data_IF_820750542766
#
_entry.id   IF_820750542766
#
_cell.length_a   1.000
_cell.length_b   1.000
_cell.length_c   1.000
_cell.angle_alpha   90.00
_cell.angle_beta   90.00
_cell.angle_gamma   90.00
#
_symmetry.space_group_name_H-M   'P 1'
#
loop_
_entity.id
_entity.type
_entity.pdbx_description
1 polymer ?
#
# COMPACT_ATOMS: atom_id res chain seq x y z
N UNK A 1 18.37 -2.01 -15.19
CA UNK A 1 19.70 -3.32 -15.54
C UNK A 1 19.05 -4.49 -15.07
N UNK A 2 19.12 -5.60 -16.06
CA UNK A 2 18.65 -6.57 -15.73
C UNK A 2 19.66 -7.60 -15.44
N UNK A 3 19.51 -8.86 -14.72
CA UNK A 3 20.75 -9.94 -14.33
C UNK A 3 21.18 -10.97 -15.76
N UNK A 4 22.07 -10.87 -15.90
CA UNK A 4 22.23 -12.05 -17.30
C UNK A 4 22.07 -13.46 -16.43
N UNK A 5 22.37 -14.23 -17.26
CA UNK A 5 21.76 -15.67 -17.21
C UNK A 5 22.78 -16.35 -16.36
N UNK A 6 24.06 -16.11 -16.14
CA UNK A 6 24.66 -16.56 -15.28
C UNK A 6 24.45 -15.94 -13.76
N UNK A 7 24.31 -14.61 -13.58
CA UNK A 7 23.93 -13.66 -12.43
C UNK A 7 22.40 -14.78 -11.88
N UNK A 8 21.44 -14.52 -12.66
CA UNK A 8 20.64 -15.68 -11.95
C UNK A 8 20.65 -17.16 -11.81
N UNK A 9 21.48 -18.02 -12.51
CA UNK A 9 21.70 -19.02 -11.73
C UNK A 9 22.25 -19.26 -10.77
N UNK A 10 23.33 -18.31 -10.71
CA UNK A 10 23.99 -18.13 -9.36
C UNK A 10 23.44 -17.86 -8.29
N UNK A 11 22.45 -17.00 -8.35
CA UNK A 11 21.45 -16.72 -7.27
C UNK A 11 20.56 -18.05 -7.22
N UNK A 12 19.85 -18.46 -8.20
CA UNK A 12 18.91 -19.91 -7.46
C UNK A 12 19.83 -21.28 -7.01
N UNK A 13 21.14 -21.30 -7.54
CA UNK A 13 21.55 -22.06 -6.94
C UNK A 13 22.45 -22.18 -5.80
N UNK A 14 22.52 -20.46 -5.58
CA UNK A 14 22.81 -19.95 -4.01
C UNK A 14 21.22 -20.57 -2.89
N UNK A 15 20.16 -20.62 -3.18
CA UNK A 15 18.83 -20.92 -2.72
C UNK A 15 18.70 -22.86 -2.95
N UNK A 16 19.81 -23.52 -3.29
CA UNK A 16 19.66 -24.88 -3.86
C UNK A 16 18.79 -25.43 -4.74
N UNK A 17 18.15 -24.90 -5.86
CA UNK A 17 17.58 -24.99 -6.85
C UNK A 17 18.37 -24.91 -8.43
N UNK A 18 17.78 -25.96 -9.36
CA UNK A 18 18.44 -25.21 -10.77
C UNK A 18 17.15 -25.12 -11.63
N UNK A 19 17.72 -23.86 -12.38
CA UNK A 19 16.43 -22.98 -13.40
C UNK A 19 16.55 -23.82 -14.55
N UNK A 20 15.24 -24.13 -14.74
CA UNK A 20 14.94 -25.51 -15.87
C UNK A 20 14.56 -24.52 -16.97
N UNK A 21 13.94 -23.27 -16.67
CA UNK A 21 13.42 -22.58 -17.76
C UNK A 21 13.59 -20.97 -17.57
N UNK A 22 14.23 -20.33 -18.68
CA UNK A 22 14.47 -18.83 -18.11
C UNK A 22 12.86 -17.70 -18.87
N UNK A 23 12.39 -17.08 -18.35
CA UNK A 23 11.49 -16.12 -18.52
C UNK A 23 12.10 -14.93 -19.78
N UNK A 24 10.97 -15.05 -20.40
CA UNK A 24 11.36 -14.01 -21.60
C UNK A 24 11.53 -12.63 -21.45
N UNK A 25 11.31 -11.94 -20.33
CA UNK A 25 12.58 -10.33 -20.02
C UNK A 25 12.54 -10.94 -18.53
N UNK A 26 13.24 -9.41 -18.14
CA UNK A 26 13.37 -9.51 -16.56
C UNK A 26 12.49 -9.29 -15.78
N UNK A 27 11.26 -9.20 -16.02
CA UNK A 27 10.55 -9.17 -15.01
C UNK A 27 9.11 -10.65 -14.97
N UNK A 28 9.56 -11.82 -15.59
CA UNK A 28 9.11 -12.70 -16.16
C UNK A 28 9.53 -13.89 -14.55
N UNK A 29 8.43 -14.48 -15.08
CA UNK A 29 9.29 -15.49 -13.49
C UNK A 29 9.62 -16.48 -14.68
N UNK A 30 10.70 -17.25 -14.08
CA UNK A 30 11.50 -17.96 -14.22
C UNK A 30 11.17 -19.81 -14.05
N UNK A 31 11.31 -20.80 -14.14
CA UNK A 31 10.99 -21.83 -13.63
C UNK A 31 12.27 -22.71 -12.95
N UNK A 32 11.87 -22.74 -11.82
CA UNK A 32 13.11 -23.94 -11.07
C UNK A 32 12.67 -25.02 -10.45
N UNK A 33 13.69 -25.89 -10.41
CA UNK A 33 12.95 -27.04 -9.68
C UNK A 33 14.34 -27.36 -8.12
N UNK A 34 13.65 -27.06 -7.08
CA UNK A 34 14.37 -27.47 -5.90
C UNK A 34 14.79 -28.47 -5.66
N UNK A 35 16.23 -28.98 -5.29
CA UNK A 35 17.15 -30.00 -5.61
C UNK A 35 16.91 -30.78 -4.71
N UNK A 36 16.58 -30.07 -3.44
CA UNK A 36 16.22 -31.25 -2.69
C UNK A 36 14.78 -31.92 -2.81
N UNK A 37 13.62 -30.96 -2.63
CA UNK A 37 11.91 -31.56 -2.84
C UNK A 37 11.68 -32.11 -4.33
N UNK A 38 12.33 -31.81 -5.21
CA UNK A 38 12.58 -32.51 -6.65
C UNK A 38 11.24 -31.12 -6.89
N UNK A 39 10.42 -30.21 -6.26
CA UNK A 39 9.46 -29.36 -6.62
C UNK A 39 9.68 -28.45 -7.66
N UNK A 40 8.61 -28.22 -8.65
CA UNK A 40 9.37 -27.53 -9.85
C UNK A 40 8.26 -26.23 -9.73
N UNK A 41 8.93 -24.86 -9.42
CA UNK A 41 7.53 -23.77 -8.82
C UNK A 41 8.28 -22.41 -10.14
N UNK A 42 7.35 -21.77 -10.58
CA UNK A 42 7.55 -20.50 -11.29
C UNK A 42 8.22 -19.32 -10.37
N UNK A 43 9.15 -19.01 -10.39
CA UNK A 43 9.62 -17.87 -9.38
C UNK A 43 10.25 -16.91 -9.82
N UNK A 44 10.10 -15.30 -9.34
CA UNK A 44 10.14 -13.96 -10.19
C UNK A 44 11.56 -13.49 -9.22
N UNK A 45 12.45 -12.93 -9.73
CA UNK A 45 13.80 -12.43 -9.23
C UNK A 45 13.53 -11.17 -8.03
N UNK A 46 12.27 -11.02 -8.13
CA UNK A 46 12.13 -9.75 -6.63
C UNK A 46 11.65 -10.96 -5.54
N UNK A 47 11.33 -12.02 -6.00
CA UNK A 47 10.80 -13.03 -4.63
C UNK A 47 12.08 -13.47 -4.06
N UNK A 48 13.09 -14.35 -5.21
CA UNK A 48 14.58 -14.08 -4.33
C UNK A 48 14.99 -13.54 -3.76
N UNK A 49 15.28 -11.75 -4.43
CA UNK A 49 15.82 -10.66 -3.59
C UNK A 49 15.35 -10.10 -2.51
N UNK A 50 14.57 -10.60 -2.07
CA UNK A 50 13.23 -10.55 -0.75
C UNK A 50 14.22 -11.59 0.26
N UNK A 51 14.87 -12.88 -0.05
CA UNK A 51 14.77 -14.35 0.77
C UNK A 51 13.77 -14.83 0.83
N UNK A 52 12.42 -14.46 -0.04
CA UNK A 52 10.98 -14.85 0.12
C UNK A 52 11.01 -15.89 -0.40
N UNK A 53 12.22 -16.67 -0.93
CA UNK A 53 12.00 -18.08 -1.47
C UNK A 53 12.89 -18.91 -0.81
N UNK A 54 11.23 -19.91 -0.30
CA UNK A 54 11.60 -21.05 0.60
C UNK A 54 10.42 -22.34 -0.60
N UNK A 55 11.28 -23.03 -0.82
CA UNK A 55 10.06 -24.41 -1.77
C UNK A 55 9.47 -24.41 -0.57
N UNK A 56 7.95 -24.43 -1.64
CA UNK A 56 7.03 -24.18 -0.70
C UNK A 56 6.35 -25.69 -0.51
N UNK A 57 6.53 -26.81 -1.33
CA UNK A 57 7.16 -28.33 -0.74
C UNK A 57 7.68 -28.17 0.66
N UNK A 58 8.72 -28.14 0.63
CA UNK A 58 9.43 -28.05 1.84
C UNK A 58 9.39 -27.54 3.35
N UNK A 59 8.41 -26.23 2.75
CA UNK A 59 7.91 -25.75 4.02
C UNK A 59 6.55 -26.10 4.36
N UNK A 60 5.69 -26.68 3.52
CA UNK A 60 4.63 -27.08 4.08
C UNK A 60 5.20 -28.59 4.63
N UNK A 61 5.76 -29.26 4.09
CA UNK A 61 6.12 -31.03 4.29
C UNK A 61 7.16 -30.42 5.88
N UNK A 62 7.71 -29.52 6.23
CA UNK A 62 8.35 -29.20 7.52
C UNK A 62 7.30 -28.68 8.57
N UNK A 63 5.75 -28.52 8.31
CA UNK A 63 5.07 -28.11 9.38
C UNK A 63 4.03 -29.21 9.49
N UNK A 64 4.12 -30.07 10.24
CA UNK A 64 3.00 -31.27 10.14
C UNK A 64 1.63 -30.81 11.53
N UNK A 65 0.61 -29.80 10.82
CA UNK A 65 -0.53 -29.34 11.32
C UNK A 65 -1.21 -30.44 11.51
N UNK A 66 -1.12 -31.27 12.03
CA UNK A 66 -2.21 -32.34 11.94
C UNK A 66 -3.27 -31.68 13.48
N UNK A 67 -3.90 -31.19 12.62
CA UNK A 67 -5.13 -30.47 12.99
C UNK A 67 -6.58 -31.98 12.60
N UNK A 68 -7.21 -32.18 13.77
CA UNK A 68 -7.33 -33.66 13.97
C UNK A 68 -8.61 -34.37 13.54
N UNK A 69 -8.48 -33.69 12.15
CA UNK A 69 -9.51 -33.70 11.01
C UNK A 69 -9.16 -34.44 10.05
N UNK A 70 -9.76 -36.20 10.29
CA UNK A 70 -9.38 -37.53 9.58
C UNK A 70 -9.82 -37.09 7.88
N UNK A 71 -9.18 -37.24 6.99
CA UNK A 71 -9.32 -37.92 5.73
C UNK A 71 -8.22 -37.80 4.68
N UNK A 72 -7.26 -38.56 4.45
CA UNK A 72 -6.51 -39.07 3.60
C UNK A 72 -7.67 -38.76 1.89
N UNK A 73 -6.93 -38.39 0.91
CA UNK A 73 -7.74 -38.24 -0.23
C UNK A 73 -7.49 -39.35 -1.16
N UNK A 74 -7.99 -40.59 -1.53
CA UNK A 74 -7.67 -41.16 -2.74
C UNK A 74 -6.78 -40.37 -3.85
N UNK A 75 -6.18 -40.93 -4.83
CA UNK A 75 -5.79 -40.64 -6.21
C UNK A 75 -6.81 -40.18 -7.13
N UNK A 76 -7.41 -41.26 -7.10
CA UNK A 76 -8.54 -40.73 -8.05
C UNK A 76 -9.52 -39.17 -7.51
N UNK A 77 -9.53 -39.25 -6.30
CA UNK A 77 -10.28 -37.60 -5.81
C UNK A 77 -9.09 -36.64 -6.44
N UNK A 78 -7.92 -36.46 -5.90
CA UNK A 78 -7.14 -35.97 -6.41
C UNK A 78 -7.03 -35.08 -7.96
N UNK A 79 -6.91 -36.49 -8.66
CA UNK A 79 -7.43 -36.54 -10.22
C UNK A 79 -8.81 -35.47 -10.67
N UNK A 80 -9.71 -35.75 -10.01
CA UNK A 80 -10.89 -35.24 -10.50
C UNK A 80 -10.48 -33.65 -9.95
N UNK A 81 -10.07 -33.36 -8.57
CA UNK A 81 -9.79 -32.06 -8.02
C UNK A 81 -8.95 -31.14 -8.96
N UNK A 82 -8.03 -31.94 -9.52
CA UNK A 82 -6.91 -31.29 -10.51
C UNK A 82 -7.34 -30.91 -12.11
N UNK A 83 -8.00 -31.92 -12.11
CA UNK A 83 -9.12 -31.77 -13.63
C UNK A 83 -10.23 -30.72 -13.81
N UNK A 84 -10.60 -30.63 -12.48
CA UNK A 84 -11.77 -29.89 -12.42
C UNK A 84 -10.87 -28.39 -12.35
N UNK A 85 -9.80 -28.33 -11.86
CA UNK A 85 -8.93 -27.24 -11.51
C UNK A 85 -8.40 -26.29 -12.60
N UNK A 86 -8.14 -27.32 -13.94
CA UNK A 86 -7.57 -27.32 -15.22
C UNK A 86 -5.88 -27.44 -14.44
N UNK A 87 -5.67 -28.36 -13.89
CA UNK A 87 -4.19 -28.50 -12.93
C UNK A 87 -3.47 -29.51 -13.62
N UNK A 88 -2.55 -29.94 -13.60
CA UNK A 88 -1.78 -31.26 -14.48
C UNK A 88 -0.78 -31.62 -13.06
N UNK A 89 -0.88 -32.73 -12.25
CA UNK A 89 0.21 -33.24 -11.48
C UNK A 89 1.45 -32.97 -11.74
N UNK A 90 2.74 -32.51 -11.33
CA UNK A 90 4.49 -32.54 -11.81
C UNK A 90 5.17 -33.88 -11.15
N UNK A 91 3.78 -34.14 -10.11
CA UNK A 91 4.77 -35.71 -9.69
C UNK A 91 3.90 -36.67 -9.15
N UNK A 92 4.19 -38.04 -9.22
CA UNK A 92 3.12 -38.93 -8.91
C UNK A 92 2.72 -38.89 -7.72
N UNK A 93 0.82 -38.97 -7.96
CA UNK A 93 0.14 -38.50 -6.92
C UNK A 93 -0.02 -40.32 -6.02
N UNK A 94 0.36 -40.24 -4.71
CA UNK A 94 0.07 -41.26 -3.97
C UNK A 94 -1.63 -40.90 -3.26
N UNK A 95 -2.40 -41.75 -1.99
CA UNK A 95 -2.97 -41.14 -1.20
C UNK A 95 -2.39 -40.38 0.14
N UNK A 96 -3.17 -39.45 -0.23
CA UNK A 96 -2.49 -37.89 0.83
C UNK A 96 -3.28 -37.05 1.33
N UNK A 97 -2.86 -36.89 2.61
CA UNK A 97 -3.69 -35.62 3.31
C UNK A 97 -4.11 -34.90 2.46
N UNK A 98 -5.18 -33.98 3.32
CA UNK A 98 -5.67 -32.56 2.39
C UNK A 98 -4.41 -31.52 2.37
N UNK A 99 -3.76 -31.59 3.36
CA UNK A 99 -2.76 -30.56 4.00
C UNK A 99 -1.65 -30.58 3.38
N UNK A 100 -1.13 -31.90 2.70
CA UNK A 100 -0.29 -32.32 1.72
C UNK A 100 -0.14 -31.47 1.01
N UNK A 101 1.19 -30.98 0.93
CA UNK A 101 2.01 -30.21 -0.60
C UNK A 101 1.58 -30.82 -1.77
N UNK A 102 1.10 -30.40 -2.98
CA UNK A 102 1.14 -31.31 -3.98
C UNK A 102 1.88 -30.31 -4.82
N UNK A 103 2.25 -30.55 -6.35
CA UNK A 103 3.35 -29.80 -7.19
C UNK A 103 2.73 -29.98 -8.22
N UNK A 104 1.77 -28.64 -9.08
CA UNK A 104 1.39 -28.71 -10.20
C UNK A 104 1.58 -27.76 -11.36
N UNK A 105 0.88 -28.22 -12.49
CA UNK A 105 0.74 -27.19 -13.70
C UNK A 105 -0.17 -26.97 -14.00
N UNK A 106 -0.65 -25.52 -14.49
CA UNK A 106 -2.00 -25.50 -15.10
C UNK A 106 -1.87 -25.69 -16.61
N UNK A 107 -3.01 -26.56 -16.70
CA UNK A 107 -2.85 -26.77 -18.48
C UNK A 107 -3.32 -25.61 -19.12
N UNK A 108 -3.39 -24.52 -18.90
CA UNK A 108 -3.97 -23.14 -19.53
C UNK A 108 -2.61 -22.31 -19.71
N UNK A 109 -1.82 -21.59 -19.06
CA UNK A 109 -1.18 -21.07 -18.88
C UNK A 109 0.39 -21.32 -18.82
N UNK A 110 0.59 -22.81 -18.47
CA UNK A 110 1.66 -23.71 -18.61
C UNK A 110 2.42 -23.19 -16.88
N UNK A 111 1.59 -22.56 -16.25
CA UNK A 111 2.78 -21.50 -14.68
C UNK A 111 2.53 -22.98 -13.86
N UNK A 112 3.81 -23.14 -12.98
CA UNK A 112 3.99 -24.02 -11.96
C UNK A 112 3.78 -23.43 -10.89
N UNK A 113 3.34 -24.05 -9.93
CA UNK A 113 2.90 -24.17 -8.17
C UNK A 113 2.76 -24.98 -7.35
N UNK A 114 3.04 -24.87 -6.13
CA UNK A 114 2.82 -25.95 -4.97
C UNK A 114 1.88 -24.81 -4.14
N UNK A 115 1.14 -25.40 -3.57
CA UNK A 115 -0.26 -25.57 -2.62
C UNK A 115 -0.77 -26.75 -2.04
N UNK A 116 -1.45 -27.11 -0.81
CA UNK A 116 -2.04 -28.22 -0.29
C UNK A 116 -3.25 -28.73 -1.39
N UNK A 117 -3.66 -29.90 -1.59
CA UNK A 117 -5.43 -30.20 -1.75
C UNK A 117 -5.76 -29.18 -1.33
N UNK A 118 -6.22 -29.10 -0.24
CA UNK A 118 -7.27 -28.11 0.61
C UNK A 118 -7.30 -26.74 0.06
N UNK A 119 -5.95 -26.15 -0.28
CA UNK A 119 -6.03 -24.57 -1.21
C UNK A 119 -6.39 -24.91 -2.39
N UNK A 120 -5.79 -25.87 -3.34
CA UNK A 120 -6.64 -25.98 -4.45
C UNK A 120 -8.59 -26.03 -4.63
N UNK A 121 -8.92 -27.29 -3.48
CA UNK A 121 -10.42 -27.28 -3.84
C UNK A 121 -11.25 -26.15 -2.83
N UNK A 122 -10.42 -25.27 -2.21
CA UNK A 122 -10.76 -23.90 -1.43
C UNK A 122 -10.98 -23.16 -2.48
N UNK A 123 -9.74 -23.19 -3.52
CA UNK A 123 -10.20 -22.42 -4.79
C UNK A 123 -11.44 -22.54 -5.84
N UNK A 124 -11.22 -24.06 -6.18
CA UNK A 124 -12.65 -24.09 -7.25
C UNK A 124 -13.61 -24.25 -6.66
N UNK A 125 -13.94 -24.31 -5.13
CA UNK A 125 -14.55 -23.87 -4.35
C UNK A 125 -15.50 -22.35 -4.48
N UNK A 126 -14.79 -21.84 -4.15
CA UNK A 126 -15.09 -19.91 -4.04
C UNK A 126 -14.41 -19.94 -5.73
N UNK A 127 -14.61 -20.61 -6.62
CA UNK A 127 -14.96 -20.25 -8.02
C UNK A 127 -13.68 -19.03 -8.43
N UNK A 128 -12.49 -19.17 -7.77
CA UNK A 128 -11.37 -18.32 -7.96
C UNK A 128 -10.46 -19.61 -8.45
N UNK A 129 -9.63 -19.07 -9.56
CA UNK A 129 -8.70 -19.72 -10.78
C UNK A 129 -7.73 -20.60 -9.65
N UNK A 130 -8.16 -21.89 -9.81
CA UNK A 130 -7.02 -22.53 -8.67
C UNK A 130 -5.35 -21.79 -9.25
N UNK A 131 -4.81 -21.99 -10.19
CA UNK A 131 -3.76 -21.22 -11.03
C UNK A 131 -3.55 -20.03 -10.59
N UNK A 132 -2.76 -19.93 -9.38
CA UNK A 132 -2.43 -18.62 -8.89
C UNK A 132 -2.13 -17.16 -9.91
N UNK A 133 -1.54 -18.25 -11.11
CA UNK A 133 -1.09 -17.23 -12.33
C UNK A 133 -1.87 -16.84 -12.99
N UNK A 134 -3.04 -17.38 -13.27
CA UNK A 134 -4.51 -17.43 -14.20
C UNK A 134 -4.96 -16.50 -13.15
N UNK A 135 -5.32 -16.22 -11.83
CA UNK A 135 -6.00 -16.19 -10.89
C UNK A 135 -5.07 -14.71 -10.62
N UNK A 136 -3.68 -14.24 -10.64
CA UNK A 136 -3.32 -12.90 -10.95
C UNK A 136 -3.63 -12.56 -11.95
N UNK A 137 -3.24 -12.82 -13.26
CA UNK A 137 -3.56 -12.50 -14.75
C UNK A 137 -5.13 -11.97 -14.69
N UNK A 138 -6.17 -12.66 -14.29
CA UNK A 138 -7.60 -12.44 -14.33
C UNK A 138 -7.78 -11.14 -13.22
N UNK A 139 -7.38 -10.94 -12.38
CA UNK A 139 -7.56 -9.98 -11.63
C UNK A 139 -6.54 -8.49 -11.91
N UNK A 140 -5.50 -8.97 -12.79
CA UNK A 140 -5.15 -7.32 -13.21
C UNK A 140 -5.73 -6.53 -13.33
N UNK A 141 -5.98 -5.18 -12.45
CA UNK A 141 -6.81 -4.34 -13.02
C UNK A 141 -6.35 -3.46 -14.09
N UNK A 142 -7.52 -3.30 -15.07
CA UNK A 142 -6.90 -2.32 -15.92
C UNK A 142 -6.68 -0.80 -15.85
N UNK A 143 -6.37 -0.16 -16.57
CA UNK A 143 -6.70 1.44 -16.51
C UNK A 143 -8.43 1.93 -15.89
N UNK A 144 -8.91 1.04 -16.71
CA UNK A 144 -10.40 1.67 -16.44
C UNK A 144 -10.75 0.60 -15.60
N UNK A 145 -10.54 -0.01 -14.67
CA UNK A 145 -10.81 -0.65 -13.54
C UNK A 145 -10.23 0.24 -12.40
N UNK A 146 -9.30 0.64 -12.80
CA UNK A 146 -8.51 1.64 -11.38
C UNK A 146 -8.65 2.96 -11.29
N UNK A 147 -9.40 3.37 -12.78
CA UNK A 147 -9.94 4.86 -12.87
C UNK A 147 -11.50 4.75 -12.22
N UNK A 148 -12.04 3.51 -12.52
CA UNK A 148 -13.58 3.87 -12.08
C UNK A 148 -13.95 3.57 -10.80
N UNK A 149 -13.00 2.87 -9.79
CA UNK A 149 -12.66 2.87 -8.46
C UNK A 149 -12.49 3.96 -8.19
N UNK A 150 -11.46 4.56 -8.94
CA UNK A 150 -10.89 6.25 -8.03
C UNK A 150 -11.74 7.13 -7.90
N UNK A 151 -12.58 7.10 -8.99
CA UNK A 151 -14.01 7.95 -9.51
C UNK A 151 -14.76 7.70 -8.05
N UNK A 152 -15.32 6.03 -8.13
CA UNK A 152 -15.82 5.72 -6.78
C UNK A 152 -15.82 6.46 -5.75
N UNK A 153 -14.29 6.72 -5.14
CA UNK A 153 -13.57 7.06 -4.13
C UNK A 153 -13.75 8.86 -3.86
N UNK A 154 -14.04 8.91 -5.11
CA UNK A 154 -14.01 10.55 -5.19
C UNK A 154 -13.11 11.21 -5.77
N UNK A 155 -11.85 10.44 -6.45
CA UNK A 155 -10.48 10.75 -7.11
C UNK A 155 -10.81 10.58 -8.43
N UNK A 156 -10.27 11.83 -9.24
CA UNK A 156 -9.60 11.36 -10.60
C UNK A 156 -8.62 10.90 -11.11
N UNK A 157 -8.03 9.58 -11.07
CA UNK A 157 -6.70 9.68 -11.90
C UNK A 157 -6.52 10.30 -12.68
N UNK A 158 -5.04 10.78 -13.06
CA UNK A 158 -4.41 11.61 -14.25
C UNK A 158 -3.13 10.54 -14.85
N UNK A 159 -2.74 9.83 -14.30
CA UNK A 159 -1.90 8.39 -14.87
C UNK A 159 -3.14 7.49 -15.40
N UNK A 160 -2.01 7.01 -16.92
CA UNK A 160 -2.84 5.72 -16.83
C UNK A 160 -1.96 4.24 -15.96
N UNK A 161 -2.73 3.49 -15.58
CA UNK A 161 -2.15 2.46 -14.71
C UNK A 161 -1.18 1.52 -15.64
N UNK A 162 0.14 0.86 -15.27
CA UNK A 162 0.86 0.54 -16.06
C UNK A 162 1.05 -1.04 -15.43
N UNK A 163 0.09 -1.52 -14.96
CA UNK A 163 -0.11 -2.52 -14.59
C UNK A 163 0.28 -3.40 -12.93
N UNK A 164 1.50 -2.34 -12.89
CA UNK A 164 2.17 -2.27 -11.19
C UNK A 164 1.12 -2.16 -9.90
N UNK A 165 0.54 -2.92 -9.25
CA UNK A 165 -0.45 -2.14 -8.40
C UNK A 165 -0.02 -2.23 -6.90
N UNK A 166 1.73 -1.75 -7.08
CA UNK A 166 2.35 -1.42 -5.76
C UNK A 166 2.52 0.15 -5.76
N UNK A 167 2.69 0.52 -7.18
CA UNK A 167 3.37 1.77 -8.11
C UNK A 167 2.46 3.31 -7.49
N UNK A 168 2.87 4.28 -6.81
CA UNK A 168 1.95 5.22 -6.78
C UNK A 168 1.78 5.72 -8.24
N UNK A 169 -0.07 6.43 -8.02
CA UNK A 169 -0.02 6.50 -9.24
C UNK A 169 -0.62 8.28 -9.13
N UNK A 170 -0.95 9.18 -9.29
CA UNK A 170 -0.91 10.45 -9.58
C UNK A 170 -2.53 10.93 -10.08
N UNK A 171 -3.39 11.49 -8.68
CA UNK A 171 -4.90 11.57 -8.73
C UNK A 171 -5.06 12.79 -8.53
N UNK A 172 -6.17 13.24 -8.88
CA UNK A 172 -6.41 14.65 -7.63
C UNK A 172 -8.22 14.08 -6.96
N UNK A 173 -8.50 15.01 -5.57
CA UNK A 173 -9.39 14.73 -5.42
C UNK A 173 -10.77 15.52 -5.69
N UNK A 174 -11.78 15.38 -6.40
CA UNK A 174 -12.56 16.22 -6.87
C UNK A 174 -13.37 17.00 -6.04
N UNK A 175 -13.56 16.52 -4.34
CA UNK A 175 -13.87 17.65 -3.63
C UNK A 175 -13.06 18.74 -3.29
N UNK A 176 -12.01 18.59 -3.12
CA UNK A 176 -11.07 19.84 -2.59
C UNK A 176 -9.65 20.57 -3.84
N UNK A 177 -9.29 19.82 -4.95
CA UNK A 177 -8.82 19.70 -5.82
C UNK A 177 -7.39 19.54 -5.68
N UNK A 178 -7.21 18.62 -4.02
CA UNK A 178 -5.72 18.45 -3.66
C UNK A 178 -5.17 17.15 -4.45
N UNK A 179 -4.06 17.13 -5.27
CA UNK A 179 -3.16 16.50 -5.28
C UNK A 179 -2.78 14.73 -4.62
N UNK A 180 -2.76 14.17 -5.01
CA UNK A 180 -2.76 12.58 -4.42
C UNK A 180 -1.76 11.79 -5.42
N UNK A 181 -0.66 11.16 -4.57
CA UNK A 181 0.26 9.94 -5.13
C UNK A 181 0.14 9.10 -4.25
N UNK A 182 -1.02 7.76 -4.95
CA UNK A 182 -1.65 6.86 -4.10
C UNK A 182 -1.63 5.40 -4.87
N UNK A 183 -0.78 4.26 -4.60
CA UNK A 183 -0.78 2.89 -5.33
C UNK A 183 -2.49 2.46 -5.10
N UNK A 184 -2.41 1.24 -6.26
CA UNK A 184 -3.41 1.15 -6.03
C UNK A 184 -4.01 -0.44 -5.03
N UNK A 185 -2.88 -0.91 -4.70
CA UNK A 185 -3.04 -1.82 -3.58
C UNK A 185 -3.37 -0.88 -2.12
N UNK A 186 -2.88 0.38 -1.91
CA UNK A 186 -2.84 1.15 -1.03
C UNK A 186 -4.87 1.45 -0.66
N UNK A 187 -4.63 1.88 -1.78
CA UNK A 187 -6.70 2.10 -2.04
C UNK A 187 -7.38 0.98 -1.60
N UNK A 188 -7.34 -0.18 -2.29
CA UNK A 188 -8.33 -1.12 -2.32
C UNK A 188 -8.08 -1.55 -0.90
N UNK A 189 -6.97 -1.34 0.21
CA UNK A 189 -6.99 -1.72 1.67
C UNK A 189 -7.78 -0.83 2.59
N UNK A 190 -8.25 0.36 1.92
CA UNK A 190 -8.66 1.58 2.60
C UNK A 190 -7.82 2.39 3.03
N UNK A 191 -6.87 2.81 2.60
CA UNK A 191 -6.39 4.40 2.73
C UNK A 191 -7.25 5.66 2.23
N UNK A 192 -7.42 6.30 2.84
CA UNK A 192 -8.02 7.50 2.88
C UNK A 192 -7.96 8.13 1.23
N UNK A 193 -8.76 7.93 0.48
CA UNK A 193 -9.48 8.51 -0.60
C UNK A 193 -8.19 10.05 -0.67
N UNK A 194 -8.76 11.43 -0.36
CA UNK A 194 -8.33 12.32 -0.39
C UNK A 194 -7.48 12.58 1.21
N UNK A 195 -6.35 12.67 1.66
CA UNK A 195 -5.56 13.17 2.54
C UNK A 195 -6.05 14.17 3.18
N UNK A 196 -6.70 15.37 2.62
CA UNK A 196 -7.26 16.51 3.15
C UNK A 196 -8.44 15.94 2.76
N UNK A 197 -9.68 15.95 2.46
CA UNK A 197 -11.07 15.56 2.97
C UNK A 197 -11.57 14.43 3.92
N UNK A 198 -10.65 13.46 3.98
CA UNK A 198 -10.73 12.13 4.70
C UNK A 198 -9.42 11.97 5.23
N UNK A 199 -8.47 12.71 5.40
CA UNK A 199 -7.35 12.28 6.09
C UNK A 199 -7.65 12.36 7.66
N UNK A 200 -7.42 11.58 8.15
CA UNK A 200 -7.61 10.65 9.85
C UNK A 200 -9.23 11.34 10.51
N UNK A 201 -10.20 10.29 10.01
CA UNK A 201 -11.33 10.07 10.67
C UNK A 201 -12.42 11.01 10.17
N UNK A 202 -13.02 10.40 8.82
CA UNK A 202 -14.51 10.11 8.52
C UNK A 202 -16.02 11.09 8.88
N UNK A 203 -15.19 11.86 9.57
CA UNK A 203 -16.55 12.93 10.04
C UNK A 203 -15.96 14.49 9.57
N UNK A 204 -16.72 15.26 8.55
CA UNK A 204 -16.43 16.41 8.47
C UNK A 204 -16.56 17.52 9.37
N UNK A 205 -17.88 16.81 10.25
CA UNK A 205 -18.64 18.08 11.14
C UNK A 205 -18.02 17.41 12.55
N UNK A 206 -16.74 16.49 12.55
CA UNK A 206 -15.81 16.29 13.91
C UNK A 206 -15.10 17.51 14.30
N UNK A 207 -14.72 18.08 15.52
CA UNK A 207 -14.24 19.03 16.21
C UNK A 207 -12.65 19.13 16.02
N UNK A 208 -12.12 20.18 15.13
CA UNK A 208 -11.30 20.60 14.46
C UNK A 208 -10.17 21.35 15.44
N UNK A 209 -9.08 22.02 15.56
CA UNK A 209 -8.20 22.68 16.30
C UNK A 209 -7.49 23.46 15.13
N UNK A 210 -7.73 24.91 14.88
CA UNK A 210 -6.69 25.56 14.25
C UNK A 210 -5.35 26.28 15.47
N UNK A 211 -4.22 25.71 15.20
CA UNK A 211 -3.09 26.17 16.25
C UNK A 211 -2.23 27.17 15.05
N UNK A 212 -1.63 27.79 16.49
CA UNK A 212 -0.28 28.98 16.12
C UNK A 212 0.67 28.09 16.68
N UNK A 213 2.00 27.70 16.13
CA UNK A 213 3.10 27.70 16.43
C UNK A 213 4.35 28.83 16.11
N UNK A 214 5.17 28.87 16.83
CA UNK A 214 6.33 29.84 16.82
C UNK A 214 7.24 29.10 16.74
N UNK A 215 8.30 29.51 15.72
CA UNK A 215 9.82 28.42 15.72
C UNK A 215 10.66 29.40 15.72
N UNK A 216 11.17 29.91 16.60
CA UNK A 216 12.13 31.10 16.71
C UNK A 216 13.59 31.03 16.34
N UNK A 217 13.93 29.70 15.78
CA UNK A 217 15.08 28.92 14.98
C UNK A 217 15.08 29.73 13.61
N UNK A 218 14.15 29.57 12.93
CA UNK A 218 13.74 29.84 11.68
C UNK A 218 13.45 31.17 11.64
N UNK A 219 14.78 31.78 10.31
CA UNK A 219 14.53 33.26 9.87
C UNK A 219 15.20 33.94 10.99
N UNK A 220 15.41 35.65 10.96
CA UNK A 220 16.42 36.24 12.02
C UNK A 220 15.49 36.73 13.11
N UNK A 221 14.26 36.55 12.85
CA UNK A 221 13.35 37.04 13.74
C UNK A 221 12.24 35.57 14.81
N UNK A 222 13.03 34.57 14.04
CA UNK A 222 11.48 33.60 13.98
C UNK A 222 10.18 33.37 12.88
N UNK A 223 9.57 32.47 13.14
CA UNK A 223 8.15 32.44 12.29
C UNK A 223 7.13 31.64 12.54
N UNK A 224 5.88 32.65 12.71
CA UNK A 224 4.98 31.97 13.10
C UNK A 224 4.40 30.88 11.93
N UNK A 225 3.72 29.90 11.84
CA UNK A 225 2.76 28.78 11.38
C UNK A 225 1.38 29.00 12.12
N UNK A 226 0.52 29.09 10.80
CA UNK A 226 -1.10 28.73 11.31
C UNK A 226 -1.44 27.26 10.99
N UNK A 227 -2.13 25.86 11.25
CA UNK A 227 -2.15 25.21 10.83
C UNK A 227 -3.63 24.49 11.63
N UNK A 228 -4.51 23.66 11.21
CA UNK A 228 -5.80 22.96 11.25
C UNK A 228 -4.93 21.56 11.78
N UNK A 229 -5.73 20.72 12.92
CA UNK A 229 -5.38 19.50 12.96
C UNK A 229 -6.89 19.06 13.75
N UNK A 230 -7.53 17.35 13.47
CA UNK A 230 -8.43 16.97 14.22
C UNK A 230 -8.29 17.26 16.02
N UNK A 231 -9.46 16.66 16.77
CA UNK A 231 -8.94 16.81 17.61
C UNK A 231 -8.76 15.16 18.36
N UNK A 232 -8.82 14.33 17.79
CA UNK A 232 -8.64 13.30 18.16
C UNK A 232 -7.44 12.26 18.90
N UNK A 233 -6.50 13.36 18.27
CA UNK A 233 -4.58 13.27 19.16
C UNK A 233 -4.12 14.48 18.84
N UNK A 234 -2.92 14.77 19.39
CA UNK A 234 -1.94 16.01 19.74
C UNK A 234 -1.06 15.41 18.50
N UNK A 235 -0.89 14.62 18.05
CA UNK A 235 0.75 14.02 17.05
C UNK A 235 1.38 15.03 16.32
N UNK A 236 -0.14 15.82 15.55
CA UNK A 236 0.65 16.76 14.72
C UNK A 236 1.28 18.09 16.25
N UNK A 237 0.74 17.81 16.36
CA UNK A 237 1.23 19.60 17.73
C UNK A 237 2.35 18.87 18.41
N UNK A 238 3.03 17.99 18.88
CA UNK A 238 3.77 17.26 19.19
C UNK A 238 4.88 17.45 18.21
N UNK A 239 4.92 16.52 16.78
CA UNK A 239 5.58 16.70 15.76
C UNK A 239 6.20 18.38 15.90
N UNK A 240 5.74 19.47 15.69
CA UNK A 240 5.98 20.69 15.66
C UNK A 240 6.62 20.75 16.67
N UNK A 241 6.33 20.65 18.14
CA UNK A 241 7.08 20.70 19.14
C UNK A 241 8.81 20.29 19.23
N UNK A 242 8.67 18.51 18.38
CA UNK A 242 10.19 17.95 18.57
C UNK A 242 10.99 18.74 17.37
N UNK A 243 9.93 19.38 16.42
CA UNK A 243 11.22 20.17 15.45
C UNK A 243 11.33 21.59 16.07
N UNK A 244 11.41 21.70 17.54
CA UNK A 244 11.56 23.01 17.66
C UNK A 244 10.58 24.60 17.93
N UNK A 245 9.48 23.91 17.64
CA UNK A 245 8.31 24.78 17.46
C UNK A 245 7.51 25.11 18.88
N UNK A 246 7.23 26.28 19.46
CA UNK A 246 6.15 27.04 20.37
C UNK A 246 5.01 26.84 20.14
N UNK A 247 4.11 25.81 20.48
CA UNK A 247 2.31 26.49 20.64
C UNK A 247 2.02 27.18 20.98
N UNK A 248 1.87 28.28 20.78
CA UNK A 248 1.41 29.89 21.46
C UNK A 248 0.02 29.51 22.00
N UNK A 249 -1.11 29.45 20.43
CA UNK A 249 -2.54 29.33 20.76
C UNK A 249 -3.06 27.64 20.04
N UNK A 250 -4.35 27.31 20.84
CA UNK A 250 -5.03 26.63 19.64
C UNK A 250 -6.26 26.74 20.49
N UNK A 251 -7.28 26.70 19.18
CA UNK A 251 -8.66 27.09 19.30
C UNK A 251 -9.39 25.89 18.93
N UNK A 252 -10.10 25.33 19.58
CA UNK A 252 -11.33 24.20 18.73
C UNK A 252 -11.96 24.79 18.19
N UNK A 253 -12.84 23.93 17.08
CA UNK A 253 -13.68 24.48 16.34
C UNK A 253 -14.68 23.65 16.24
N UNK A 254 -15.94 23.95 15.67
CA UNK A 254 -17.17 22.52 15.62
C UNK A 254 -16.71 21.48 14.46
N UNK A 255 -16.23 22.19 13.47
CA UNK A 255 -16.24 21.19 11.87
C UNK A 255 -15.28 21.67 11.21
N UNK A 256 -14.70 20.93 10.55
CA UNK A 256 -13.31 21.23 9.62
C UNK A 256 -13.46 22.58 8.44
N UNK A 257 -14.55 22.56 8.44
CA UNK A 257 -14.81 23.89 7.23
C UNK A 257 -14.73 25.10 8.23
N UNK A 258 -15.32 25.43 9.34
CA UNK A 258 -14.47 26.14 10.10
C UNK A 258 -13.33 26.35 10.39
N UNK A 259 -12.75 25.56 10.41
CA UNK A 259 -11.59 25.39 10.70
C UNK A 259 -10.46 25.89 9.59
N UNK A 260 -10.81 25.44 8.37
CA UNK A 260 -10.29 26.11 7.28
C UNK A 260 -10.44 27.42 7.09
N UNK A 261 -11.59 28.00 7.43
CA UNK A 261 -12.15 29.75 7.03
C UNK A 261 -11.26 30.43 7.88
N UNK A 262 -10.88 29.94 9.23
CA UNK A 262 -9.87 30.57 10.29
C UNK A 262 -8.51 30.59 9.99
N UNK A 263 -8.16 29.47 9.60
CA UNK A 263 -6.85 29.19 8.89
C UNK A 263 -6.27 30.82 7.86
N UNK A 264 -7.63 30.37 6.51
CA UNK A 264 -7.53 31.15 5.62
C UNK A 264 -7.67 32.61 5.79
N UNK A 265 -8.31 32.92 6.89
CA UNK A 265 -8.92 34.23 7.09
C UNK A 265 -7.22 34.82 8.05
N UNK A 266 -6.45 34.01 8.87
CA UNK A 266 -5.00 34.24 9.42
C UNK A 266 -4.35 34.72 8.40
N UNK A 267 -4.13 33.61 7.65
CA UNK A 267 -3.20 33.31 6.08
C UNK A 267 -3.98 34.85 4.95
N UNK A 268 -4.62 35.21 4.97
CA UNK A 268 -5.00 36.23 4.02
C UNK A 268 -4.18 37.31 4.64
N UNK A 269 -4.40 37.62 5.92
CA UNK A 269 -4.48 38.61 6.18
C UNK A 269 -2.25 38.85 6.60
N UNK A 270 -1.82 37.87 7.03
CA UNK A 270 -0.08 38.03 7.07
C UNK A 270 0.52 37.90 5.96
N UNK A 271 0.38 36.55 5.06
CA UNK A 271 0.77 36.30 4.23
C UNK A 271 1.68 37.58 3.47
N UNK A 272 0.32 38.22 2.73
CA UNK A 272 0.92 39.76 2.06
C UNK A 272 2.07 40.21 2.42
N UNK A 273 2.03 40.95 3.87
CA UNK A 273 2.87 41.44 4.70
C UNK A 273 4.59 40.76 4.85
N UNK A 274 4.37 39.48 5.61
CA UNK A 274 5.34 38.91 5.58
C UNK A 274 5.54 37.36 5.01
N UNK A 275 5.80 37.31 4.11
CA UNK A 275 5.83 35.53 3.77
C UNK A 275 6.74 35.44 3.69
N UNK A 276 7.41 34.10 3.90
CA UNK A 276 8.70 33.46 3.81
C UNK A 276 8.85 32.08 3.08
N UNK A 277 10.01 31.92 2.55
CA UNK A 277 9.95 30.45 1.79
C UNK A 277 10.99 30.14 2.66
N UNK A 278 11.19 28.34 2.50
CA UNK A 278 12.10 27.95 3.13
C UNK A 278 11.99 26.34 2.77
N UNK A 279 13.13 25.77 2.60
CA UNK A 279 13.04 24.32 2.17
C UNK A 279 12.00 23.51 3.03
N UNK A 280 11.46 22.37 2.30
CA UNK A 280 10.98 21.21 2.79
C UNK A 280 11.23 20.61 4.20
N UNK A 281 12.43 20.52 4.17
CA UNK A 281 13.35 19.19 5.08
C UNK A 281 13.06 20.35 6.41
N UNK A 282 13.44 21.74 6.34
CA UNK A 282 13.00 22.37 7.76
C UNK A 282 12.09 22.24 8.57
N UNK A 283 10.43 21.86 7.95
CA UNK A 283 9.21 21.55 8.39
C UNK A 283 8.77 20.41 7.47
N UNK A 284 9.43 19.10 8.08
CA UNK A 284 9.63 17.69 7.85
C UNK A 284 7.45 16.98 7.50
N UNK A 285 6.85 17.84 8.11
CA UNK A 285 5.40 17.89 8.75
C UNK A 285 4.78 18.52 7.57
N UNK A 286 5.07 18.91 6.53
CA UNK A 286 4.57 19.60 5.75
C UNK A 286 4.31 21.33 5.91
N UNK A 287 3.68 22.07 5.40
CA UNK A 287 2.99 23.31 5.77
C UNK A 287 4.20 24.97 5.14
N UNK A 288 5.27 24.81 4.55
CA UNK A 288 6.01 25.76 4.49
C UNK A 288 5.01 27.06 3.71
N UNK A 289 4.17 26.44 3.12
CA UNK A 289 3.01 27.60 2.81
C UNK A 289 2.26 27.95 3.75
N UNK A 290 2.31 28.13 5.15
CA UNK A 290 1.26 28.35 5.42
C UNK A 290 2.06 29.52 7.18
N UNK A 291 3.23 29.80 6.78
CA UNK A 291 4.30 30.20 7.05
C UNK A 291 4.34 32.28 6.60
N UNK A 292 4.66 33.29 8.21
CA UNK A 292 5.40 34.21 8.20
C UNK A 292 6.12 34.62 8.87
N UNK A 293 6.75 35.66 8.50
CA UNK A 293 7.64 35.74 9.70
C UNK A 293 7.01 36.90 11.03
N UNK A 294 8.08 36.52 11.91
CA UNK A 294 7.84 36.87 13.38
C UNK A 294 7.47 38.67 13.45
N UNK A 295 8.30 39.01 12.79
CA UNK A 295 8.09 40.57 12.63
C UNK A 295 6.68 41.25 12.58
N UNK A 296 5.55 40.86 11.70
CA UNK A 296 4.61 41.17 11.19
C UNK A 296 3.33 40.88 12.68
N UNK A 297 3.93 40.38 13.52
CA UNK A 297 3.06 39.79 14.70
C UNK A 297 1.74 38.37 14.50
N UNK A 298 1.18 38.33 15.50
CA UNK A 298 0.39 37.10 15.14
C UNK A 298 -0.77 37.36 15.71
N UNK A 299 -1.86 36.77 15.16
CA UNK A 299 -3.37 36.85 15.82
C UNK A 299 -3.49 36.38 17.15
N UNK A 300 -4.32 36.97 18.11
CA UNK A 300 -5.38 36.07 18.58
C UNK A 300 -6.00 35.19 18.33
N UNK A 301 -6.26 33.80 18.03
CA UNK A 301 -7.50 33.07 17.31
C UNK A 301 -8.06 32.51 17.62
N UNK A 302 -8.51 32.92 19.49
CA UNK A 302 -9.71 32.71 19.83
C UNK A 302 -10.77 34.05 19.28
N UNK A 303 -10.23 35.24 19.47
CA UNK A 303 -11.00 36.16 19.09
C UNK A 303 -11.13 36.46 17.77
N UNK A 304 -10.19 35.82 16.48
CA UNK A 304 -10.63 35.75 15.56
C UNK A 304 -11.91 34.68 15.05
N UNK A 305 -11.41 33.17 15.75
CA UNK A 305 -12.91 32.32 15.64
C UNK A 305 -14.07 32.88 16.08
N UNK A 306 -14.23 33.48 17.70
CA UNK A 306 -15.31 34.30 17.79
C UNK A 306 -16.06 35.50 16.65
N UNK A 307 -15.31 36.10 15.83
CA UNK A 307 -15.87 36.69 14.45
C UNK A 307 -16.22 36.44 13.63
N UNK A 308 -16.13 34.93 13.24
CA UNK A 308 -16.28 33.46 12.28
C UNK A 308 -18.17 33.16 12.98
N UNK A 309 -17.97 33.43 13.89
CA UNK A 309 -19.75 32.56 14.68
C UNK A 309 -20.58 33.39 14.34
N UNK A 310 -20.54 34.74 13.70
CA UNK A 310 -21.61 35.96 13.96
C UNK A 310 -22.21 35.89 12.39
#
# INVERSE_FOLDING_TARGET
MGFCDACLTGLVQACDATVVRLGDGPRDRFRTRHNPCGAVVDVSLAMLRRGGWVCQMCKHGGWSWHSGWSGDWPVARQEQLFAAAGLRPLQPLGDAHRSDPVNVECIECGGAQVDTLRGFSEGVRLSWLPCHHCNTARFRPTTATVAARFEALGLQLLDEFDGDPGRPLQAVCRRCGAPRAVAWTAICSGTPPCLRCDGARLDPDAPHRVYLVHFPYLGDVGVYKVGITHCADDGRLNAHRRAGGVVLHTVQVRDRATALVLERHVLERYLPAAAVSFPSELLPHGGATECWSAHAGYPDLAHAADGLAR
#
